data_IF_140274696779
#
_entry.id   IF_140274696779
#
_cell.length_a   1.000
_cell.length_b   1.000
_cell.length_c   1.000
_cell.angle_alpha   90.00
_cell.angle_beta   90.00
_cell.angle_gamma   90.00
#
_symmetry.space_group_name_H-M   'P 1'
#
loop_
_entity.id
_entity.type
_entity.pdbx_description
1 polymer ?
#
# COMPACT_ATOMS: atom_id res chain seq x y z
N UNK A 1 -4.11 -3.97 -16.07
CA UNK A 1 -2.83 -4.17 -14.84
C UNK A 1 -1.50 -4.54 -15.45
N UNK A 2 -0.36 -4.34 -15.49
CA UNK A 2 0.66 -4.88 -15.83
C UNK A 2 1.32 -5.72 -15.01
N UNK A 3 1.69 -7.02 -15.62
CA UNK A 3 1.74 -8.44 -14.17
C UNK A 3 3.18 -8.14 -14.07
N UNK A 4 4.40 -7.55 -14.63
CA UNK A 4 5.35 -7.24 -14.09
C UNK A 4 5.30 -6.26 -13.36
N UNK A 5 4.67 -5.05 -12.74
CA UNK A 5 4.95 -4.54 -11.60
C UNK A 5 5.10 -5.48 -10.35
N UNK A 6 4.53 -6.87 -10.15
CA UNK A 6 4.77 -7.85 -9.28
C UNK A 6 6.04 -8.64 -9.48
N UNK A 7 7.12 -8.37 -8.05
CA UNK A 7 8.08 -8.72 -8.37
C UNK A 7 8.63 -10.00 -7.52
N UNK A 8 9.60 -10.22 -6.70
CA UNK A 8 10.00 -11.06 -6.35
C UNK A 8 9.47 -11.17 -4.59
N UNK A 9 9.94 -9.95 -4.18
CA UNK A 9 9.31 -9.28 -2.86
C UNK A 9 8.66 -7.89 -2.69
N UNK A 10 7.96 -7.15 -3.31
CA UNK A 10 7.04 -6.44 -3.69
C UNK A 10 6.58 -5.90 -5.14
N UNK A 11 5.70 -4.90 -5.16
CA UNK A 11 5.20 -4.12 -6.25
C UNK A 11 5.87 -3.42 -6.25
N UNK A 12 6.24 -3.20 -7.91
CA UNK A 12 7.12 -1.55 -8.29
C UNK A 12 6.99 -1.30 -9.72
N UNK A 13 7.27 -0.06 -9.76
CA UNK A 13 6.38 0.40 -11.17
C UNK A 13 6.79 1.76 -11.52
N UNK A 14 6.71 2.22 -12.73
CA UNK A 14 6.70 3.64 -13.12
C UNK A 14 5.15 4.55 -13.01
N UNK A 15 4.98 5.36 -12.39
CA UNK A 15 3.77 5.94 -11.55
C UNK A 15 2.65 6.14 -12.76
N UNK A 16 3.07 6.75 -13.66
CA UNK A 16 2.16 7.32 -14.90
C UNK A 16 1.96 6.15 -15.71
N UNK A 17 2.38 5.03 -16.05
CA UNK A 17 2.43 3.94 -16.73
C UNK A 17 1.80 2.76 -15.93
N UNK A 18 2.33 2.47 -14.64
CA UNK A 18 1.66 1.38 -13.97
C UNK A 18 0.86 1.13 -12.89
N UNK A 19 1.13 2.54 -12.24
CA UNK A 19 -0.08 2.92 -11.23
C UNK A 19 -1.12 3.74 -11.18
N UNK A 20 -2.06 3.52 -12.54
CA UNK A 20 -3.15 4.40 -13.11
C UNK A 20 -3.99 4.16 -11.28
N UNK A 21 -4.76 5.13 -11.19
CA UNK A 21 -5.62 5.08 -9.86
C UNK A 21 -7.24 3.93 -9.89
N UNK A 22 -7.29 3.48 -10.90
CA UNK A 22 -8.10 2.15 -11.13
C UNK A 22 -7.34 0.63 -10.30
N UNK A 23 -5.64 0.88 -11.05
CA UNK A 23 -5.03 -0.21 -10.50
C UNK A 23 -4.84 -0.36 -9.09
N UNK A 24 -4.24 0.64 -9.17
CA UNK A 24 -3.94 1.30 -7.38
C UNK A 24 -5.28 0.69 -6.31
N UNK A 25 -6.15 1.17 -6.59
CA UNK A 25 -7.51 0.77 -6.22
C UNK A 25 -7.88 -0.74 -6.03
N UNK A 26 -7.74 -1.74 -7.37
CA UNK A 26 -7.85 -3.06 -7.07
C UNK A 26 -6.51 -3.74 -6.53
N UNK A 27 -5.30 -2.89 -6.46
CA UNK A 27 -4.06 -3.35 -5.58
C UNK A 27 -4.83 -3.50 -3.74
N UNK A 28 -5.04 -2.09 -3.55
CA UNK A 28 -5.80 -2.15 -1.95
C UNK A 28 -7.01 -3.05 -1.72
N UNK A 29 -7.93 -3.13 -2.55
CA UNK A 29 -8.89 -4.32 -2.75
C UNK A 29 -7.88 -5.52 -2.28
N UNK A 30 -7.78 -5.93 -3.06
CA UNK A 30 -6.64 -6.97 -3.39
C UNK A 30 -6.10 -7.90 -2.16
N UNK A 31 -5.27 -6.89 -1.52
CA UNK A 31 -4.68 -6.96 -0.49
C UNK A 31 -5.50 -7.12 0.51
N UNK A 32 -6.77 -6.27 0.96
CA UNK A 32 -7.82 -6.27 2.20
C UNK A 32 -8.19 -7.51 2.07
N UNK A 33 -8.81 -7.77 0.46
CA UNK A 33 -9.29 -9.34 0.74
C UNK A 33 -8.79 -10.40 1.33
N UNK A 34 -7.84 -10.72 1.05
CA UNK A 34 -6.34 -11.43 1.23
C UNK A 34 -6.50 -11.32 3.08
N UNK A 35 -6.32 -9.73 3.55
CA UNK A 35 -6.22 -9.85 4.80
C UNK A 35 -7.76 -10.78 6.01
N UNK A 36 -8.26 -9.50 5.35
CA UNK A 36 -9.87 -10.31 5.64
C UNK A 36 -10.37 -11.93 4.98
N UNK A 37 -10.11 -12.53 4.65
CA UNK A 37 -10.16 -14.17 4.11
C UNK A 37 -9.23 -14.58 5.40
N UNK A 38 -8.08 -14.34 6.13
CA UNK A 38 -6.87 -14.50 7.03
C UNK A 38 -8.02 -13.79 8.44
N UNK A 39 -9.02 -13.58 8.56
CA UNK A 39 -9.80 -13.05 9.58
C UNK A 39 -8.92 -11.89 10.16
N UNK A 40 -8.23 -11.11 9.75
CA UNK A 40 -8.02 -9.50 9.54
C UNK A 40 -9.10 -8.57 9.51
N UNK A 41 -9.27 -7.62 10.36
CA UNK A 41 -9.77 -6.47 10.16
C UNK A 41 -9.28 -5.39 10.26
N UNK A 42 -8.03 -5.29 10.76
CA UNK A 42 -7.59 -3.76 10.93
C UNK A 42 -6.17 -3.58 9.76
N UNK A 43 -6.00 -2.75 8.76
CA UNK A 43 -4.68 -2.58 8.17
C UNK A 43 -4.09 -1.14 8.79
N UNK A 44 -2.81 -0.99 8.85
CA UNK A 44 -2.15 0.40 8.51
C UNK A 44 -1.37 0.62 7.26
N UNK A 45 -1.08 2.03 7.08
CA UNK A 45 -1.08 2.54 5.40
C UNK A 45 -0.08 3.50 5.85
N UNK A 46 0.83 3.48 5.39
CA UNK A 46 2.12 4.98 5.46
C UNK A 46 2.34 4.62 4.07
N UNK A 47 3.69 5.67 4.04
CA UNK A 47 4.40 5.87 2.63
C UNK A 47 4.68 6.99 2.81
N UNK A 48 6.47 7.20 1.87
CA UNK A 48 7.60 7.98 1.86
C UNK A 48 6.93 9.36 1.05
N UNK A 49 8.23 9.64 1.04
CA UNK A 49 8.46 11.33 0.79
C UNK A 49 8.16 11.67 -1.01
N UNK A 50 7.57 10.59 -1.42
CA UNK A 50 7.88 10.84 -3.14
C UNK A 50 5.90 12.02 -3.15
N UNK A 51 6.67 12.41 -4.51
CA UNK A 51 5.06 13.08 -4.88
C UNK A 51 3.65 12.69 -5.27
N UNK A 52 4.15 11.00 -5.29
CA UNK A 52 2.80 10.37 -5.83
C UNK A 52 2.48 9.51 -4.94
N UNK A 53 2.94 9.55 -3.76
CA UNK A 53 2.72 8.67 -2.57
C UNK A 53 1.48 9.80 -1.88
N UNK A 54 0.76 10.43 -1.68
CA UNK A 54 -0.26 11.21 -1.45
C UNK A 54 -1.58 10.47 -1.80
N UNK A 55 -1.40 10.63 -3.55
CA UNK A 55 -2.87 10.15 -4.30
C UNK A 55 -2.59 8.84 -4.09
N UNK A 56 -0.97 7.55 -4.37
CA UNK A 56 -1.54 6.65 -4.67
C UNK A 56 -1.74 5.68 -3.11
N UNK A 57 -1.47 6.26 -2.48
CA UNK A 57 -1.65 5.97 -1.03
C UNK A 57 -3.46 6.23 -0.51
N UNK A 58 -4.28 7.42 -1.01
CA UNK A 58 -5.36 7.36 -1.09
C UNK A 58 -6.17 6.78 -1.71
N UNK A 59 -6.01 6.53 -3.50
CA UNK A 59 -5.94 5.37 -4.22
C UNK A 59 -6.64 3.69 -3.74
N UNK A 60 -5.44 3.46 -2.80
CA UNK A 60 -5.01 1.98 -2.18
C UNK A 60 -5.99 1.88 -0.90
N UNK A 61 -6.09 3.12 -0.18
CA UNK A 61 -6.68 3.53 1.35
C UNK A 61 -8.74 3.05 0.61
N UNK A 62 -8.66 3.55 -0.27
CA UNK A 62 -10.19 3.32 -0.62
C UNK A 62 -10.40 1.92 -1.96
N UNK A 63 -9.23 1.23 -2.09
CA UNK A 63 -9.77 -0.34 -2.46
C UNK A 63 -9.84 -1.41 -0.76
N UNK A 64 -8.67 -1.03 0.31
CA UNK A 64 -8.99 -1.32 1.25
C UNK A 64 -10.42 -1.19 1.72
N UNK A 65 -10.64 0.30 2.24
CA UNK A 65 -12.18 -0.12 2.80
C UNK A 65 -13.37 -0.06 2.17
N UNK A 66 -13.35 -0.89 0.89
CA UNK A 66 -14.18 -1.69 -0.18
C UNK A 66 -14.19 -3.16 0.21
N UNK A 67 -13.48 -3.67 0.86
CA UNK A 67 -13.26 -4.95 1.64
C UNK A 67 -14.08 -4.92 3.00
N UNK A 68 -14.22 -3.68 3.71
CA UNK A 68 -14.87 -3.75 4.86
C UNK A 68 -13.66 -4.05 5.76
N UNK A 69 -12.62 -3.80 5.76
CA UNK A 69 -11.18 -3.58 6.85
C UNK A 69 -11.58 -2.26 7.17
N UNK A 70 -10.68 -1.77 8.38
CA UNK A 70 -10.22 -0.41 8.93
C UNK A 70 -9.17 0.17 8.40
N UNK A 71 -8.82 1.22 8.54
CA UNK A 71 -7.58 1.66 7.88
C UNK A 71 -6.86 2.77 9.07
N UNK A 72 -5.83 2.49 9.64
CA UNK A 72 -4.98 3.05 10.24
C UNK A 72 -3.96 3.56 9.31
N UNK A 73 -4.18 5.14 9.54
CA UNK A 73 -3.29 6.26 8.21
C UNK A 73 -2.04 6.71 9.38
N UNK A 74 -0.73 5.96 8.77
CA UNK A 74 0.37 6.45 9.96
C UNK A 74 1.09 7.40 9.22
N UNK A 75 0.22 7.93 8.10
CA UNK A 75 1.10 9.60 7.49
C UNK A 75 2.39 9.28 6.71
N UNK A 76 3.46 9.73 6.91
CA UNK A 76 4.75 9.74 6.07
C UNK A 76 5.70 9.19 6.74
N UNK A 77 6.21 8.21 7.00
CA UNK A 77 7.60 7.66 8.14
C UNK A 77 7.84 6.86 7.10
N UNK A 78 9.32 6.48 7.66
CA UNK A 78 10.07 5.38 6.73
C UNK A 78 9.09 4.10 7.12
N UNK A 79 9.89 3.40 6.21
CA UNK A 79 9.09 1.76 5.90
C UNK A 79 9.53 1.00 7.57
N UNK A 80 10.66 1.16 8.06
CA UNK A 80 10.92 -0.11 8.92
C UNK A 80 9.74 0.98 10.59
N UNK A 81 9.42 2.17 10.53
CA UNK A 81 8.27 2.18 11.36
C UNK A 81 6.61 1.86 11.05
N UNK A 82 6.84 1.58 9.44
CA UNK A 82 5.30 0.57 9.54
C UNK A 82 5.31 -0.74 10.18
N UNK A 83 6.49 -1.41 9.34
CA UNK A 83 6.97 -2.42 9.88
C UNK A 83 6.53 -3.07 11.27
N UNK A 84 7.20 -1.54 12.00
CA UNK A 84 7.29 -1.95 13.79
C UNK A 84 5.89 -1.73 14.59
N UNK A 85 5.04 -1.19 13.67
CA UNK A 85 3.26 -0.52 13.80
C UNK A 85 2.88 -2.12 14.04
N UNK A 86 2.62 -3.61 13.48
CA UNK A 86 2.69 -4.69 13.59
C UNK A 86 3.22 -5.26 14.72
N UNK A 87 3.98 -4.53 15.41
CA UNK A 87 4.38 -5.34 16.69
C UNK A 87 3.70 -4.77 18.18
N UNK A 88 3.52 -3.22 17.66
CA UNK A 88 2.78 -2.76 19.05
C UNK A 88 1.48 -1.84 19.00
N UNK A 89 0.91 -2.10 17.44
CA UNK A 89 -0.42 -1.88 17.46
C UNK A 89 -1.15 -3.06 17.18
N UNK A 90 -2.29 -2.77 17.33
CA UNK A 90 -3.54 -4.17 17.44
C UNK A 90 -4.03 -3.65 15.65
N UNK A 91 -3.01 -4.49 14.55
CA UNK A 91 -3.43 -4.53 13.64
C UNK A 91 -3.00 -5.96 12.76
N UNK A 92 -3.39 -6.16 11.85
CA UNK A 92 -3.55 -7.40 11.03
C UNK A 92 -2.67 -7.18 9.87
N UNK A 93 -2.42 -6.51 9.47
CA UNK A 93 -1.84 -6.03 8.43
C UNK A 93 -0.78 -5.07 8.18
N UNK A 94 0.00 -4.70 7.34
CA UNK A 94 1.03 -3.32 7.21
C UNK A 94 1.02 -3.39 5.74
N UNK A 95 0.67 -2.05 5.18
CA UNK A 95 1.58 -1.50 3.62
C UNK A 95 2.11 -0.66 3.68
N UNK A 96 3.68 -0.33 3.12
CA UNK A 96 4.29 1.27 2.77
C UNK A 96 4.22 1.46 1.79
N UNK A 97 3.74 2.55 1.09
CA UNK A 97 3.48 2.78 -0.14
C UNK A 97 4.86 3.81 -0.36
N UNK A 98 5.95 3.26 -1.48
CA UNK A 98 7.32 3.50 -1.70
C UNK A 98 8.28 3.10 -2.58
N UNK A 99 8.95 3.66 -3.47
CA UNK A 99 9.56 3.47 -4.23
C UNK A 99 11.04 3.07 -4.16
N UNK A 100 11.46 2.83 -2.69
CA UNK A 100 12.24 2.62 -2.10
C UNK A 100 13.45 3.67 -2.52
N UNK A 101 14.67 3.59 -3.37
CA UNK A 101 15.95 3.93 -3.93
C UNK A 101 15.89 4.05 -5.29
N UNK A 102 14.43 3.46 -5.81
CA UNK A 102 14.50 3.81 -7.45
C UNK A 102 14.17 5.27 -8.04
N UNK A 103 14.57 5.54 -8.96
CA UNK A 103 14.22 7.09 -9.87
C UNK A 103 12.30 7.56 -9.37
N UNK A 104 12.98 8.95 -9.44
CA UNK A 104 11.75 9.66 -8.57
C UNK A 104 10.62 9.24 -9.37
N UNK A 105 10.07 9.33 -10.51
CA UNK A 105 8.69 8.80 -11.18
C UNK A 105 8.56 7.32 -11.09
N UNK A 106 9.68 6.34 -10.13
CA UNK A 106 8.85 4.87 -9.62
C UNK A 106 8.04 4.97 -8.28
N UNK A 107 7.02 4.08 -8.11
CA UNK A 107 6.75 4.14 -6.58
C UNK A 107 6.46 2.48 -6.75
N UNK A 108 5.61 2.12 -5.65
CA UNK A 108 5.28 0.71 -5.41
C UNK A 108 4.57 0.12 -3.67
#
# INVERSE_FOLDING_TARGET
MNSYIFREYDIRGVVEEDFPEDVVVLLGKGFGTYVREKGGKTISISGDVRFSTPQLKKAFTQGLLATGVDVIDLGIVPTPTNYYSMFIMDIDGAVQITGSHNPANMNG
#
